data_IF_995195270424
#
_entry.id   IF_995195270424
#
_cell.length_a   1.000
_cell.length_b   1.000
_cell.length_c   1.000
_cell.angle_alpha   90.00
_cell.angle_beta   90.00
_cell.angle_gamma   90.00
#
_symmetry.space_group_name_H-M   'P 1'
#
loop_
_entity.id
_entity.type
_entity.pdbx_description
1 polymer ?
#
# COMPACT_ATOMS: atom_id res chain seq x y z
N UNK A 1 -13.49 9.36 11.92
CA UNK A 1 -12.76 8.10 12.33
C UNK A 1 -13.16 7.47 13.76
N UNK A 2 -13.72 6.13 13.67
CA UNK A 2 -14.33 5.40 14.76
C UNK A 2 -13.01 4.55 15.36
N UNK A 3 -12.65 4.55 16.41
CA UNK A 3 -11.66 4.26 17.50
C UNK A 3 -12.15 3.52 18.51
N UNK A 4 -11.92 1.92 18.97
CA UNK A 4 -12.82 1.65 20.12
C UNK A 4 -11.72 0.24 20.35
N UNK A 5 -12.23 -0.36 21.82
CA UNK A 5 -11.01 -1.50 21.88
C UNK A 5 -12.21 -2.80 22.36
N UNK A 6 -11.98 -3.82 22.07
CA UNK A 6 -12.83 -5.09 22.26
C UNK A 6 -11.77 -6.08 22.93
N UNK A 7 -11.57 -6.52 24.35
CA UNK A 7 -10.99 -7.35 24.91
C UNK A 7 -9.50 -6.83 24.74
N UNK A 8 -8.31 -7.23 23.87
CA UNK A 8 -7.18 -7.62 23.29
C UNK A 8 -6.82 -7.01 22.15
N UNK A 9 -8.28 -6.72 20.93
CA UNK A 9 -8.05 -6.05 19.78
C UNK A 9 -8.39 -4.46 19.79
N UNK A 10 -7.43 -3.76 19.13
CA UNK A 10 -7.74 -2.67 18.88
C UNK A 10 -8.11 -2.27 17.67
N UNK A 11 -9.44 -1.76 17.23
CA UNK A 11 -9.79 -1.36 15.71
C UNK A 11 -9.82 0.06 15.35
N UNK A 12 -9.21 1.19 14.56
CA UNK A 12 -9.09 2.16 13.84
C UNK A 12 -9.97 2.00 12.53
N UNK A 13 -10.91 3.28 12.16
CA UNK A 13 -11.74 3.04 11.13
C UNK A 13 -12.04 4.27 10.27
N UNK A 14 -11.92 4.35 9.02
CA UNK A 14 -12.11 5.64 8.54
C UNK A 14 -13.80 6.13 8.79
N UNK A 15 -14.43 5.35 8.75
CA UNK A 15 -16.10 6.08 9.04
C UNK A 15 -16.79 6.21 10.17
N UNK A 16 -17.44 6.70 10.39
CA UNK A 16 -17.98 7.51 11.76
C UNK A 16 -19.00 6.36 12.72
N UNK A 17 -19.97 5.98 11.95
CA UNK A 17 -20.83 5.37 12.95
C UNK A 17 -20.27 4.03 12.73
N UNK A 18 -20.81 2.91 13.78
CA UNK A 18 -20.45 1.47 13.82
C UNK A 18 -21.16 0.84 12.34
N UNK A 19 -20.62 -0.19 12.07
CA UNK A 19 -21.05 -0.98 11.32
C UNK A 19 -21.54 -2.47 11.72
N UNK A 20 -22.06 -3.04 11.84
CA UNK A 20 -23.07 -3.89 12.00
C UNK A 20 -21.50 -5.41 11.83
N UNK A 21 -21.32 -5.79 12.85
CA UNK A 21 -20.08 -6.86 13.18
C UNK A 21 -18.68 -6.36 12.61
N UNK A 22 -18.23 -5.18 12.91
CA UNK A 22 -17.44 -4.73 12.03
C UNK A 22 -15.79 -5.27 13.01
N UNK A 23 -15.86 -5.85 14.00
CA UNK A 23 -15.20 -6.83 14.72
C UNK A 23 -14.32 -7.65 13.81
N UNK A 24 -15.14 -8.25 12.83
CA UNK A 24 -14.87 -9.61 12.27
C UNK A 24 -14.29 -8.77 10.90
N UNK A 25 -14.46 -7.61 10.53
CA UNK A 25 -13.99 -7.52 8.99
C UNK A 25 -12.43 -7.51 9.15
N UNK A 26 -11.80 -8.14 10.01
CA UNK A 26 -10.45 -8.14 9.78
C UNK A 26 -10.63 -9.99 10.00
N UNK A 27 -11.29 -10.47 9.51
CA UNK A 27 -11.10 -11.91 9.38
C UNK A 27 -11.84 -12.23 7.88
N UNK A 28 -11.02 -13.05 7.28
CA UNK A 28 -11.17 -13.30 5.73
C UNK A 28 -12.29 -14.93 5.74
N UNK A 29 -12.36 -15.54 6.99
CA UNK A 29 -13.41 -16.30 7.09
C UNK A 29 -14.61 -15.59 7.17
N UNK A 30 -15.12 -14.68 7.48
CA UNK A 30 -16.00 -13.71 7.64
C UNK A 30 -16.46 -13.21 6.00
N UNK A 31 -15.86 -12.83 5.52
CA UNK A 31 -16.60 -12.55 4.10
C UNK A 31 -16.23 -13.84 3.39
N UNK A 32 -15.92 -14.91 3.44
CA UNK A 32 -15.90 -16.05 2.60
C UNK A 32 -17.53 -16.47 2.91
N UNK A 33 -17.96 -16.84 4.00
CA UNK A 33 -18.96 -17.18 4.60
C UNK A 33 -20.45 -15.78 3.84
N UNK A 34 -20.14 -15.16 3.64
CA UNK A 34 -20.93 -14.22 2.91
C UNK A 34 -20.87 -14.01 1.31
N UNK A 35 -20.10 -14.92 1.07
CA UNK A 35 -19.79 -14.77 -0.60
C UNK A 35 -18.79 -13.40 -1.00
N UNK A 36 -18.36 -12.60 -0.51
CA UNK A 36 -17.64 -11.27 -0.32
C UNK A 36 -16.24 -11.38 -1.17
N UNK A 37 -15.35 -12.53 -1.16
CA UNK A 37 -14.13 -12.74 -1.57
C UNK A 37 -14.39 -12.65 -3.09
N UNK A 38 -14.12 -11.44 -3.92
CA UNK A 38 -13.77 -11.66 -5.07
C UNK A 38 -12.37 -12.43 -5.61
N UNK A 39 -11.14 -12.19 -4.91
CA UNK A 39 -9.48 -13.12 -5.26
C UNK A 39 -8.75 -12.69 -4.10
N UNK A 40 -7.94 -12.89 -4.65
CA UNK A 40 -6.18 -13.04 -3.77
C UNK A 40 -5.51 -12.96 -4.63
N UNK A 41 -4.29 -12.08 -3.81
CA UNK A 41 -3.13 -12.00 -4.01
C UNK A 41 -1.75 -12.88 -3.12
N UNK A 42 -0.47 -13.61 -3.54
CA UNK A 42 0.11 -14.13 -3.05
C UNK A 42 1.54 -13.03 -2.96
N UNK A 43 1.98 -12.98 -1.65
CA UNK A 43 3.55 -12.25 -1.29
C UNK A 43 3.81 -12.60 -0.18
N UNK A 44 4.33 -11.56 0.86
CA UNK A 44 4.69 -12.15 2.07
C UNK A 44 3.30 -12.77 2.93
N UNK A 45 2.41 -12.66 2.32
CA UNK A 45 1.14 -13.49 3.06
C UNK A 45 0.14 -13.08 2.22
N UNK A 46 -1.52 -13.32 1.96
CA UNK A 46 -2.44 -13.74 1.46
C UNK A 46 -2.82 -12.18 1.70
N UNK A 47 -3.29 -11.83 0.72
CA UNK A 47 -4.13 -10.02 0.10
C UNK A 47 -5.75 -10.75 0.08
N UNK A 48 -6.76 -10.77 0.49
CA UNK A 48 -7.87 -10.54 0.22
C UNK A 48 -8.47 -9.50 -0.34
N UNK A 49 -8.99 -9.89 -1.95
CA UNK A 49 -10.01 -8.85 -2.85
C UNK A 49 -11.50 -9.12 -1.96
N UNK A 50 -12.28 -7.93 -1.62
CA UNK A 50 -12.93 -8.12 -1.31
C UNK A 50 -14.20 -7.06 -2.21
N UNK A 51 -15.66 -7.65 -1.97
CA UNK A 51 -16.90 -7.07 -2.58
C UNK A 51 -17.38 -5.98 -1.52
N UNK A 52 -16.97 -5.32 -1.54
CA UNK A 52 -17.59 -3.95 0.15
C UNK A 52 -17.97 -2.74 -0.39
N UNK A 53 -17.99 -2.20 -1.92
CA UNK A 53 -18.61 -1.16 -2.60
C UNK A 53 -19.51 -0.35 -1.78
N UNK A 54 -20.85 -1.84 -1.60
CA UNK A 54 -21.87 -1.71 -0.74
C UNK A 54 -22.23 -1.19 0.34
N UNK A 55 -20.85 -1.59 1.22
CA UNK A 55 -20.36 -0.94 3.08
C UNK A 55 -19.60 0.81 2.91
N UNK A 56 -19.04 0.37 2.11
CA UNK A 56 -17.47 1.30 1.98
C UNK A 56 -17.48 2.42 1.15
N UNK A 57 -18.52 2.21 0.08
CA UNK A 57 -17.96 2.94 -1.65
C UNK A 57 -17.16 2.64 -2.14
N UNK A 58 -16.41 1.80 -1.91
CA UNK A 58 -15.01 0.89 -2.82
C UNK A 58 -14.76 -0.65 -2.33
N UNK A 59 -14.65 -1.37 -3.41
CA UNK A 59 -14.29 -2.64 -3.03
C UNK A 59 -12.58 -2.42 -2.46
N UNK A 60 -12.21 -3.27 -1.26
CA UNK A 60 -11.48 -3.33 -0.35
C UNK A 60 -10.56 -4.75 -0.52
N UNK A 61 -9.10 -4.55 -0.27
CA UNK A 61 -8.04 -5.19 0.14
C UNK A 61 -7.64 -5.39 1.66
N UNK A 62 -7.93 -6.23 1.98
CA UNK A 62 -7.60 -6.85 3.18
C UNK A 62 -6.61 -7.31 3.32
N UNK A 63 -5.45 -7.27 4.35
CA UNK A 63 -3.89 -7.89 4.48
C UNK A 63 -3.70 -7.68 5.66
N UNK A 64 -3.23 -9.10 6.25
CA UNK A 64 -2.67 -9.48 7.21
C UNK A 64 -1.24 -8.79 7.34
N UNK A 65 -0.52 -8.41 8.09
CA UNK A 65 1.24 -8.64 8.24
C UNK A 65 1.87 -9.57 9.16
N UNK A 66 2.45 -10.22 7.94
CA UNK A 66 3.92 -10.92 8.27
C UNK A 66 4.69 -10.52 8.38
N UNK A 67 6.09 -11.34 9.49
CA UNK A 67 7.23 -10.66 9.44
C UNK A 67 8.03 -11.77 8.18
N UNK A 68 8.67 -10.45 7.22
CA UNK A 68 9.93 -10.94 6.43
C UNK A 68 11.27 -11.56 7.68
N UNK A 69 12.55 -12.06 6.11
CA UNK A 69 13.22 -11.85 6.45
C UNK A 69 13.48 -13.26 7.88
N UNK A 70 14.65 -13.58 8.11
CA UNK A 70 15.28 -14.47 8.49
C UNK A 70 14.36 -14.64 9.96
N UNK A 71 13.96 -13.78 10.82
CA UNK A 71 12.90 -14.12 12.26
C UNK A 71 11.76 -13.83 11.61
N UNK A 72 11.25 -13.82 10.12
CA UNK A 72 10.18 -14.71 9.94
C UNK A 72 9.96 -16.15 9.53
N UNK A 73 11.37 -16.97 9.55
CA UNK A 73 11.36 -18.48 9.70
C UNK A 73 10.96 -18.85 11.36
N UNK A 74 11.27 -17.82 12.74
CA UNK A 74 10.80 -18.37 13.85
C UNK A 74 9.57 -17.62 14.23
N UNK A 75 9.18 -16.33 14.06
CA UNK A 75 8.53 -16.19 14.23
C UNK A 75 7.14 -15.17 12.95
N UNK A 76 6.54 -15.75 12.39
CA UNK A 76 6.07 -15.28 11.15
C UNK A 76 4.85 -14.26 11.62
N UNK A 77 4.14 -13.94 12.61
CA UNK A 77 3.21 -13.16 13.07
C UNK A 77 2.77 -12.29 13.96
N UNK A 78 3.96 -12.26 15.26
CA UNK A 78 4.08 -11.62 16.69
C UNK A 78 5.20 -11.01 16.54
N UNK A 79 4.45 -9.05 16.03
CA UNK A 79 5.86 -8.32 16.15
C UNK A 79 5.66 -7.61 17.43
N UNK A 80 6.83 -6.83 18.27
CA UNK A 80 7.53 -6.66 19.36
C UNK A 80 6.12 -5.43 19.76
N UNK A 81 5.53 -4.96 20.77
CA UNK A 81 4.67 -4.12 21.32
C UNK A 81 5.45 -2.93 21.96
N UNK A 82 5.15 -1.48 21.66
CA UNK A 82 5.60 -0.66 22.65
C UNK A 82 4.64 0.48 22.97
N UNK A 83 4.36 0.91 21.92
CA UNK A 83 3.00 1.81 21.43
C UNK A 83 2.04 1.74 20.11
N UNK A 84 0.82 2.08 20.53
CA UNK A 84 0.12 1.46 19.59
C UNK A 84 0.19 2.10 18.18
N UNK A 85 0.25 3.34 18.73
CA UNK A 85 0.52 3.87 16.93
C UNK A 85 1.59 4.22 16.56
N UNK A 86 2.74 3.30 16.75
CA UNK A 86 3.61 2.56 16.39
C UNK A 86 3.38 1.58 15.96
N UNK A 87 2.24 0.65 16.01
CA UNK A 87 1.86 -0.63 15.56
C UNK A 87 2.07 -0.25 13.36
N UNK A 88 2.53 -1.34 13.05
CA UNK A 88 2.39 -1.23 11.46
C UNK A 88 0.99 -0.38 10.80
N UNK A 89 0.19 -1.64 11.29
CA UNK A 89 -1.06 -1.03 10.96
C UNK A 89 -2.19 0.07 10.75
N UNK A 90 -1.46 0.35 12.32
CA UNK A 90 -1.87 1.72 12.59
C UNK A 90 -1.22 3.30 12.26
N UNK A 91 0.23 2.86 11.83
CA UNK A 91 0.87 4.15 11.22
C UNK A 91 0.63 3.93 9.78
N UNK A 92 0.76 2.73 9.26
CA UNK A 92 0.18 2.80 7.65
C UNK A 92 -1.15 3.50 7.45
N UNK A 93 -2.42 3.07 8.33
CA UNK A 93 -3.46 3.60 8.16
C UNK A 93 -3.57 5.08 8.43
N UNK A 94 -2.59 5.31 9.29
CA UNK A 94 -2.83 7.14 9.56
C UNK A 94 -1.85 7.96 8.11
N UNK A 95 -0.85 7.06 7.51
CA UNK A 95 -0.29 7.62 6.61
C UNK A 95 -1.31 8.12 5.39
N UNK A 96 -1.50 6.50 5.33
CA UNK A 96 -2.62 6.16 3.84
C UNK A 96 -3.36 7.80 4.17
N UNK A 97 -4.12 8.12 5.60
CA UNK A 97 -5.34 9.09 5.59
C UNK A 97 -4.86 10.20 5.56
N UNK A 98 -3.47 10.34 5.59
CA UNK A 98 -2.90 11.57 5.79
C UNK A 98 -2.79 12.21 4.22
N UNK A 99 -1.96 11.25 3.31
CA UNK A 99 -1.30 11.16 1.72
C UNK A 99 -2.74 10.94 0.43
N UNK A 100 -4.02 10.51 1.38
CA UNK A 100 -5.28 10.74 1.02
C UNK A 100 -5.65 12.22 0.59
N UNK A 101 -6.20 12.43 2.02
CA UNK A 101 -6.46 14.06 2.60
C UNK A 101 -5.69 15.24 1.60
N UNK A 102 -4.19 14.71 1.41
CA UNK A 102 -3.82 15.31 0.57
C UNK A 102 -3.81 15.65 -0.94
N UNK A 103 -4.45 14.53 -1.68
CA UNK A 103 -4.72 14.48 -3.07
C UNK A 103 -3.71 13.19 -3.38
N UNK A 104 -2.72 12.57 -3.02
CA UNK A 104 -1.78 12.01 -3.47
C UNK A 104 -2.90 10.89 -4.03
N UNK A 105 -2.44 9.71 -5.19
CA UNK A 105 -2.90 8.95 -5.87
C UNK A 105 -3.00 7.48 -5.26
N UNK A 106 -3.34 7.41 -3.63
CA UNK A 106 -2.85 6.12 -3.11
C UNK A 106 -4.31 5.02 -2.47
N UNK A 107 -4.04 4.09 -1.76
CA UNK A 107 -5.60 3.74 -1.28
C UNK A 107 -6.25 4.41 -0.38
N UNK A 108 -7.17 4.94 -0.44
CA UNK A 108 -7.88 4.65 0.67
C UNK A 108 -8.19 3.91 1.84
N UNK A 109 -7.71 4.13 3.15
CA UNK A 109 -7.51 3.52 4.29
C UNK A 109 -8.96 3.29 4.78
N UNK A 110 -9.69 2.03 4.89
CA UNK A 110 -10.88 1.67 5.40
C UNK A 110 -10.67 1.63 6.88
N UNK A 111 -9.75 0.41 7.13
CA UNK A 111 -9.70 0.22 8.86
C UNK A 111 -8.31 -0.52 9.30
N UNK A 112 -7.90 -0.24 10.33
CA UNK A 112 -6.89 -1.29 10.92
C UNK A 112 -7.17 -2.10 12.03
N UNK A 113 -6.74 -3.07 12.15
CA UNK A 113 -6.94 -4.07 13.64
C UNK A 113 -5.54 -3.99 14.07
N UNK A 114 -5.47 -4.01 15.72
CA UNK A 114 -4.27 -4.60 16.31
C UNK A 114 -4.66 -5.93 17.26
N UNK A 115 -4.16 -6.66 17.34
CA UNK A 115 -4.45 -7.40 18.38
C UNK A 115 -3.59 -7.84 19.27
N UNK A 116 -3.38 -7.38 20.40
CA UNK A 116 -2.20 -7.74 21.36
C UNK A 116 -2.21 -9.59 22.02
N UNK A 117 -0.76 -9.75 22.01
CA UNK A 117 -1.71 -11.08 22.50
C UNK A 117 -1.33 -11.01 24.40
N UNK A 118 -1.74 -12.32 25.19
CA UNK A 118 -2.46 -12.61 26.63
C UNK A 118 -1.52 -11.46 27.27
N UNK A 119 -0.40 -11.46 27.02
CA UNK A 119 1.05 -10.85 27.88
C UNK A 119 0.99 -9.63 27.37
N UNK A 120 0.74 -8.73 26.48
CA UNK A 120 0.63 -7.53 25.85
C UNK A 120 2.47 -7.37 25.57
N UNK A 121 2.93 -8.19 25.77
CA UNK A 121 4.40 -7.96 24.77
C UNK A 121 4.47 -8.00 23.15
N UNK A 122 3.53 -8.52 22.69
CA UNK A 122 3.46 -8.73 21.23
C UNK A 122 2.01 -8.63 20.42
N UNK A 123 1.99 -8.17 19.12
CA UNK A 123 1.08 -7.81 18.67
C UNK A 123 0.67 -8.38 17.23
N UNK A 124 -0.37 -9.05 16.98
CA UNK A 124 -0.51 -9.01 15.17
C UNK A 124 -1.07 -7.56 14.78
N UNK A 125 -1.42 -7.46 12.92
CA UNK A 125 -1.93 -6.50 13.12
C UNK A 125 -2.39 -6.83 11.17
N UNK A 126 -3.46 -5.78 10.80
CA UNK A 126 -4.54 -6.05 9.34
C UNK A 126 -4.59 -4.90 9.33
N UNK A 127 -4.83 -4.38 7.81
CA UNK A 127 -5.03 -3.59 7.40
C UNK A 127 -6.14 -3.72 6.29
N UNK A 128 -7.22 -2.78 6.18
CA UNK A 128 -8.04 -2.97 5.28
C UNK A 128 -8.22 -1.60 4.54
N UNK A 129 -7.95 -1.60 3.14
CA UNK A 129 -7.46 -0.46 2.28
C UNK A 129 -8.32 -0.77 0.78
N UNK A 130 -8.20 0.56 0.57
CA UNK A 130 -8.94 0.40 -1.21
C UNK A 130 -8.30 -0.97 -1.99
N UNK A 131 -9.05 -1.59 -2.56
CA UNK A 131 -8.54 -2.30 -3.96
C UNK A 131 -8.88 -0.90 -4.82
N UNK A 132 -8.03 -1.33 -5.82
CA UNK A 132 -7.32 0.10 -6.57
C UNK A 132 -7.79 -1.04 -7.76
N UNK A 133 -9.82 -0.22 -8.86
CA UNK A 133 -10.36 -0.93 -9.63
C UNK A 133 -9.73 -1.36 -11.12
N UNK A 134 -9.64 -2.03 -11.87
CA UNK A 134 -8.97 -1.87 -13.45
C UNK A 134 -7.04 -1.40 -13.29
N UNK A 135 -6.69 -1.49 -12.27
CA UNK A 135 -5.44 -1.49 -12.23
C UNK A 135 -4.43 -3.21 -12.32
N UNK A 136 -3.27 -2.83 -12.50
CA UNK A 136 -2.41 -3.41 -12.96
C UNK A 136 -0.94 -3.23 -12.18
N UNK A 137 -0.03 -3.78 -11.57
CA UNK A 137 1.33 -3.80 -11.31
C UNK A 137 1.98 -2.90 -12.78
N UNK A 138 2.64 -1.79 -12.34
CA UNK A 138 3.60 -1.73 -13.78
C UNK A 138 4.76 -2.97 -14.08
N UNK A 139 4.85 -3.57 -13.47
CA UNK A 139 5.91 -4.35 -13.97
C UNK A 139 5.57 -5.35 -14.81
N UNK A 140 4.15 -5.80 -14.37
CA UNK A 140 3.08 -6.57 -15.26
C UNK A 140 3.11 -5.87 -16.49
N UNK A 141 2.39 -4.82 -16.92
CA UNK A 141 1.99 -4.02 -17.79
C UNK A 141 3.49 -3.65 -18.24
N UNK A 142 4.60 -3.45 -18.20
CA UNK A 142 5.69 -3.24 -19.24
C UNK A 142 6.34 -4.42 -19.78
N UNK A 143 5.88 -5.81 -19.51
CA UNK A 143 6.22 -7.29 -20.04
C UNK A 143 5.27 -6.51 -21.17
N UNK A 144 4.29 -6.68 -21.85
CA UNK A 144 3.20 -6.74 -22.54
C UNK A 144 3.65 -5.29 -23.29
N UNK A 145 3.51 -4.02 -22.75
CA UNK A 145 3.07 -2.73 -22.85
C UNK A 145 3.94 -1.88 -22.76
N UNK A 146 3.98 -0.70 -23.76
CA UNK A 146 5.01 0.46 -23.43
C UNK A 146 4.18 1.54 -22.84
N UNK A 147 4.84 2.00 -22.23
CA UNK A 147 4.41 3.55 -21.48
C UNK A 147 4.98 4.68 -22.20
N UNK A 148 3.92 5.81 -22.93
CA UNK A 148 3.85 7.16 -23.39
C UNK A 148 5.27 7.62 -22.87
N UNK A 149 6.19 9.15 -23.02
CA UNK A 149 7.51 9.83 -22.33
C UNK A 149 6.11 10.61 -21.27
N UNK A 150 5.12 10.68 -21.76
CA UNK A 150 4.35 11.50 -20.88
C UNK A 150 3.77 10.86 -19.49
N UNK A 151 3.66 9.52 -19.86
CA UNK A 151 3.50 8.33 -18.72
C UNK A 151 4.21 8.37 -17.73
N UNK A 152 5.22 7.84 -18.48
CA UNK A 152 6.68 8.11 -17.33
C UNK A 152 6.85 9.26 -16.61
N UNK A 153 6.80 10.89 -17.47
CA UNK A 153 6.42 11.86 -16.88
C UNK A 153 5.41 11.69 -15.31
N UNK A 154 4.31 11.31 -15.96
CA UNK A 154 3.15 10.99 -14.37
C UNK A 154 3.59 10.45 -13.49
N UNK A 155 4.31 9.46 -13.46
CA UNK A 155 5.17 8.51 -12.48
C UNK A 155 6.16 9.43 -11.76
N UNK A 156 6.99 10.11 -12.62
CA UNK A 156 7.36 11.42 -12.08
C UNK A 156 7.50 12.08 -10.86
N UNK A 157 6.65 12.57 -11.72
CA UNK A 157 5.17 13.70 -10.56
C UNK A 157 4.63 13.32 -9.67
N UNK A 158 4.19 12.08 -9.45
CA UNK A 158 3.37 11.24 -8.53
C UNK A 158 4.71 10.99 -7.30
N UNK A 159 5.97 10.46 -8.00
CA UNK A 159 6.83 10.49 -6.66
C UNK A 159 7.03 11.90 -6.10
N UNK A 160 7.48 13.12 -6.79
CA UNK A 160 7.95 14.37 -6.60
C UNK A 160 6.59 14.86 -5.68
N UNK A 161 5.20 14.41 -5.85
CA UNK A 161 4.37 15.24 -4.45
C UNK A 161 4.70 14.33 -3.81
N UNK A 162 4.74 13.36 -3.45
CA UNK A 162 4.86 12.09 -2.23
C UNK A 162 6.19 12.68 -1.83
N UNK A 163 6.99 13.31 -2.47
CA UNK A 163 8.44 13.54 -1.72
C UNK A 163 8.24 15.10 -1.55
N UNK A 164 7.95 16.20 -1.56
CA UNK A 164 7.20 17.36 -1.64
C UNK A 164 6.49 17.51 0.02
N UNK A 165 5.39 16.37 -0.03
CA UNK A 165 4.79 16.15 1.36
C UNK A 165 6.10 15.25 2.37
N UNK A 166 7.03 15.38 1.87
CA UNK A 166 8.46 15.09 2.63
C UNK A 166 8.12 13.54 3.61
N UNK A 167 7.15 12.53 2.46
CA UNK A 167 6.81 10.98 3.15
C UNK A 167 8.17 10.12 2.22
N UNK A 168 8.80 9.45 2.94
CA UNK A 168 10.07 8.32 2.60
C UNK A 168 9.51 7.31 2.19
N UNK A 169 9.02 6.87 1.02
CA UNK A 169 8.53 5.58 0.48
C UNK A 169 9.92 4.49 0.52
N UNK A 170 9.99 3.77 1.97
CA UNK A 170 11.21 3.42 2.22
C UNK A 170 11.49 1.80 1.89
N UNK A 171 10.29 1.44 0.87
CA UNK A 171 10.27 0.32 -0.23
C UNK A 171 9.49 0.71 -1.54
N UNK A 172 9.80 2.16 -2.33
CA UNK A 172 9.76 2.64 -3.78
C UNK A 172 10.46 1.62 -4.62
N UNK A 173 9.56 0.92 -5.35
CA UNK A 173 9.97 -0.55 -6.80
C UNK A 173 8.87 -0.25 -7.55
N UNK A 174 8.76 -0.40 -8.25
CA UNK A 174 8.29 -0.50 -9.94
C UNK A 174 7.12 -1.34 -9.15
N UNK A 175 7.14 -2.33 -8.36
CA UNK A 175 6.17 -3.11 -8.01
C UNK A 175 4.73 -2.63 -7.23
N UNK A 176 5.36 -1.61 -6.54
CA UNK A 176 4.47 -0.45 -5.86
C UNK A 176 3.85 0.08 -6.44
N UNK A 177 3.96 0.70 -7.76
CA UNK A 177 3.10 1.31 -8.61
C UNK A 177 2.44 0.55 -9.51
N UNK A 178 0.85 1.35 -8.98
CA UNK A 178 -0.21 0.37 -9.99
C UNK A 178 -0.46 1.04 -10.80
N UNK A 179 -0.60 0.96 -12.38
CA UNK A 179 -1.48 1.70 -13.64
C UNK A 179 -2.99 0.85 -13.46
N UNK A 180 -3.55 2.10 -13.62
CA UNK A 180 -5.15 1.81 -13.43
C UNK A 180 -5.64 2.22 -15.09
N UNK A 181 -6.52 1.80 -15.97
CA UNK A 181 -6.86 2.05 -16.97
C UNK A 181 -8.26 2.82 -16.56
N UNK A 182 -8.67 3.67 -16.79
CA UNK A 182 -10.02 4.66 -16.99
C UNK A 182 -10.42 5.21 -18.21
N UNK A 183 -11.85 5.94 -18.54
CA UNK A 183 -11.98 5.79 -19.56
C UNK A 183 -11.57 7.23 -20.02
N UNK A 184 -10.20 6.86 -21.52
CA UNK A 184 -10.42 7.88 -21.90
C UNK A 184 -8.64 8.27 -21.40
N UNK A 185 -8.09 7.98 -20.38
CA UNK A 185 -6.54 8.20 -19.38
C UNK A 185 -6.30 7.08 -18.53
N UNK A 186 -4.84 7.35 -18.53
CA UNK A 186 -3.77 6.18 -17.25
C UNK A 186 -3.90 6.90 -16.07
N UNK A 187 -4.05 6.41 -15.21
CA UNK A 187 -3.85 6.80 -13.31
C UNK A 187 -3.17 6.09 -13.07
N UNK A 188 -1.74 6.89 -12.53
CA UNK A 188 -0.89 6.06 -11.48
C UNK A 188 -0.93 6.43 -9.66
N UNK A 189 -0.15 4.77 -9.31
CA UNK A 189 -0.86 5.13 -7.87
C UNK A 189 0.39 4.52 -7.47
N UNK A 190 0.44 4.93 -6.18
CA UNK A 190 1.27 4.44 -5.21
C UNK A 190 0.49 3.23 -3.94
N UNK A 191 1.62 2.12 -3.68
CA UNK A 191 0.65 1.33 -2.69
C UNK A 191 1.86 0.63 -2.06
N UNK A 192 1.72 -0.03 -0.73
CA UNK A 192 2.54 -0.55 0.20
C UNK A 192 3.37 0.45 0.76
N UNK A 193 2.58 1.05 2.12
CA UNK A 193 3.31 2.19 2.62
C UNK A 193 3.96 1.75 3.73
N UNK A 194 3.57 0.02 4.54
CA UNK A 194 4.34 -0.04 5.47
C UNK A 194 6.13 0.33 5.79
N UNK A 195 6.34 0.83 6.64
CA UNK A 195 7.23 1.44 7.55
C UNK A 195 7.68 2.63 6.46
N UNK A 196 6.73 3.30 5.83
CA UNK A 196 6.72 4.79 5.10
C UNK A 196 6.63 5.72 6.50
N UNK A 197 7.12 6.96 5.79
CA UNK A 197 7.09 7.89 7.36
C UNK A 197 7.19 9.72 6.51
N UNK A 198 7.25 9.99 7.66
CA UNK A 198 7.91 11.39 7.61
C UNK A 198 9.22 11.22 7.58
N UNK A 199 10.01 11.94 6.78
CA UNK A 199 11.63 12.51 6.98
C UNK A 199 11.97 13.39 6.69
N UNK A 200 12.23 14.60 7.24
CA UNK A 200 12.91 15.97 7.16
C UNK A 200 14.00 15.75 6.63
N UNK A 201 14.58 16.64 5.70
CA UNK A 201 15.16 17.20 4.86
C UNK A 201 15.68 16.47 3.41
N UNK A 202 16.17 16.83 2.48
CA UNK A 202 16.07 16.01 0.72
C UNK A 202 17.18 15.13 0.45
N UNK A 203 18.33 14.76 1.58
CA UNK A 203 19.15 13.77 1.55
C UNK A 203 18.85 12.56 0.38
N UNK A 204 17.38 11.77 1.37
CA UNK A 204 17.25 10.72 1.09
C UNK A 204 16.17 10.60 0.13
N UNK A 205 15.86 11.74 -0.60
CA UNK A 205 15.09 11.80 -1.74
C UNK A 205 15.65 10.75 -3.49
N UNK A 206 16.88 11.53 -3.50
CA UNK A 206 17.92 10.41 -4.41
C UNK A 206 18.05 9.19 -4.39
N UNK A 207 18.05 9.17 -3.03
CA UNK A 207 18.71 7.58 -2.52
C UNK A 207 17.01 6.82 -2.60
N UNK A 208 15.93 7.38 -2.72
CA UNK A 208 14.36 6.85 -3.12
C UNK A 208 14.59 6.47 -4.28
N UNK A 209 14.32 7.56 -5.51
CA UNK A 209 14.40 7.49 -6.66
C UNK A 209 15.68 6.57 -7.10
N UNK A 210 16.50 6.50 -7.03
CA UNK A 210 18.04 5.18 -7.31
C UNK A 210 17.27 3.84 -6.52
N UNK A 211 16.75 3.74 -5.51
CA UNK A 211 15.92 2.67 -5.13
C UNK A 211 14.89 1.99 -6.22
N UNK A 212 14.09 2.98 -7.31
CA UNK A 212 13.25 2.91 -8.15
C UNK A 212 14.16 2.17 -9.63
N UNK A 213 14.84 2.97 -9.54
CA UNK A 213 15.97 2.91 -11.12
C UNK A 213 16.27 1.36 -10.63
N UNK A 214 16.92 1.42 -9.99
CA UNK A 214 17.56 -0.25 -9.54
C UNK A 214 16.53 -1.34 -9.82
N UNK A 215 14.92 -1.22 -8.33
CA UNK A 215 14.19 -2.15 -9.56
C UNK A 215 13.96 -2.26 -10.48
N UNK A 216 13.80 -1.47 -11.29
CA UNK A 216 13.26 -1.21 -12.94
C UNK A 216 14.29 -2.00 -13.79
N UNK A 217 15.75 -1.89 -13.12
CA UNK A 217 16.89 -2.51 -13.75
C UNK A 217 16.62 -3.83 -13.74
N UNK A 218 16.76 -4.59 -12.15
CA UNK A 218 16.47 -5.60 -12.24
C UNK A 218 15.45 -6.20 -12.27
N UNK A 219 14.41 -6.05 -12.76
CA UNK A 219 13.03 -7.02 -13.62
C UNK A 219 13.44 -6.33 -15.13
N UNK A 220 13.98 -5.71 -15.43
CA UNK A 220 14.53 -5.84 -17.00
C UNK A 220 15.07 -7.46 -17.28
N UNK A 221 16.00 -8.05 -16.16
CA UNK A 221 16.36 -8.84 -16.40
C UNK A 221 15.93 -10.34 -15.97
N UNK A 222 14.55 -9.87 -14.82
CA UNK A 222 14.31 -10.81 -14.13
C UNK A 222 12.78 -11.61 -14.94
N UNK A 223 12.21 -10.15 -15.61
CA UNK A 223 10.65 -10.42 -16.14
C UNK A 223 10.95 -9.80 -17.23
N UNK A 224 11.82 -9.25 -18.17
CA UNK A 224 12.33 -8.49 -19.44
C UNK A 224 10.71 -7.50 -19.64
N UNK A 225 10.73 -7.16 -18.69
CA UNK A 225 9.98 -5.52 -19.05
C UNK A 225 10.00 -4.63 -19.68
N UNK A 226 9.82 -3.83 -20.55
CA UNK A 226 10.28 -2.76 -21.51
C UNK A 226 10.77 -1.38 -20.83
N UNK A 227 11.74 -1.54 -20.34
CA UNK A 227 12.42 -0.18 -19.57
C UNK A 227 13.95 -0.04 -20.07
N UNK A 228 14.25 1.05 -19.94
CA UNK A 228 15.78 1.49 -20.74
C UNK A 228 16.12 3.05 -20.16
N UNK A 229 16.94 3.19 -20.32
CA UNK A 229 17.63 4.97 -19.90
C UNK A 229 16.89 6.24 -20.25
N UNK A 230 15.58 6.06 -21.41
CA UNK A 230 15.05 7.11 -21.87
C UNK A 230 14.18 7.26 -21.21
N UNK A 231 13.52 5.82 -21.36
CA UNK A 231 12.28 5.58 -19.97
C UNK A 231 12.90 6.20 -18.84
N UNK A 232 13.76 5.89 -17.98
CA UNK A 232 14.01 7.03 -16.40
C UNK A 232 14.69 8.42 -16.86
N UNK A 233 15.24 8.61 -18.24
CA UNK A 233 14.81 10.50 -18.48
C UNK A 233 13.57 11.17 -18.81
N UNK A 234 12.11 10.04 -19.21
CA UNK A 234 11.00 10.93 -19.18
C UNK A 234 10.68 11.11 -17.52
N UNK A 235 10.78 9.83 -16.71
CA UNK A 235 10.65 9.96 -15.54
C UNK A 235 11.50 10.91 -14.65
N UNK A 236 12.25 11.40 -14.69
CA UNK A 236 13.23 12.14 -14.61
C UNK A 236 12.56 13.61 -14.79
N UNK A 237 12.25 13.78 -16.03
CA UNK A 237 11.52 15.19 -16.21
C UNK A 237 10.56 15.31 -15.84
N UNK A 238 9.63 14.22 -15.67
CA UNK A 238 8.02 14.85 -14.55
C UNK A 238 8.88 15.08 -13.14
N UNK A 239 9.61 14.43 -13.08
CA UNK A 239 10.14 14.35 -11.22
C UNK A 239 10.59 15.82 -10.99
N UNK A 240 11.39 16.69 -12.15
CA UNK A 240 11.89 17.87 -11.88
C UNK A 240 11.25 19.48 -12.69
N UNK A 241 9.88 18.49 -12.95
CA UNK A 241 8.95 19.70 -13.99
C UNK A 241 8.29 20.37 -13.28
N UNK A 242 8.67 20.29 -11.57
CA UNK A 242 7.96 21.29 -10.77
C UNK A 242 8.86 22.24 -9.57
#
# INVERSE_FOLDING_TARGET
>A
MLEYQLKNDFFLFNFEYPEPHQEDFFNADFWRRQNRILGSAQGRGTTWFLHTSDLFGVNTALRHYYRGGLWGKFNKDRYRFQQLQNTRSIAEFNLLNQLHQAGLPVPKPIGARVRKGNLGFCYQADLLSEKIENAQDLTALLQTQRLTADQWRQIGGLIRQLHDLQICHTDLNAHNILCQQLEGETKFWLIDFDKCGEKSASFWKEGNLQRLQRSFNKEVERMHIQFDGQHWQHLMEGYSSR
#
